data_IF_363178858402
#
_entry.id   IF_363178858402
#
_cell.length_a   1.000
_cell.length_b   1.000
_cell.length_c   1.000
_cell.angle_alpha   90.00
_cell.angle_beta   90.00
_cell.angle_gamma   90.00
#
_symmetry.space_group_name_H-M   'P 1'
#
loop_
_entity.id
_entity.type
_entity.pdbx_description
1 polymer ?
#
# COMPACT_ATOMS: atom_id res chain seq x y z
N UNK A 1 28.21 -12.68 7.51
CA UNK A 1 29.00 -12.06 8.88
C UNK A 1 29.78 -10.95 7.95
N UNK A 2 28.44 -9.81 8.16
CA UNK A 2 28.31 -8.19 7.79
C UNK A 2 27.43 -7.56 7.86
N UNK A 3 25.75 -8.08 8.12
CA UNK A 3 24.99 -7.80 8.74
C UNK A 3 25.13 -7.49 10.65
N UNK A 4 25.98 -7.25 10.26
CA UNK A 4 26.54 -7.36 11.72
C UNK A 4 25.49 -6.67 13.12
N UNK A 5 24.74 -6.89 13.85
CA UNK A 5 23.13 -6.70 14.52
C UNK A 5 22.45 -5.92 13.84
N UNK A 6 21.31 -6.36 13.53
CA UNK A 6 20.40 -5.82 12.94
C UNK A 6 19.99 -4.57 13.44
N UNK A 7 19.97 -4.81 14.84
CA UNK A 7 19.60 -4.20 16.27
C UNK A 7 20.51 -2.77 15.85
N UNK A 8 21.90 -2.76 15.73
CA UNK A 8 22.34 -1.75 15.84
C UNK A 8 22.26 -0.80 14.18
N UNK A 9 21.88 -1.06 13.09
CA UNK A 9 21.69 -0.97 11.71
C UNK A 9 19.88 -0.25 11.94
N UNK A 10 19.17 -0.44 12.79
CA UNK A 10 18.32 0.06 13.31
C UNK A 10 17.84 1.18 13.68
N UNK A 11 18.90 1.17 15.10
CA UNK A 11 19.68 2.99 15.88
C UNK A 11 20.71 3.76 14.95
N UNK A 12 21.34 3.49 14.10
CA UNK A 12 21.77 4.37 12.62
C UNK A 12 20.79 5.13 11.74
N UNK A 13 19.31 3.84 11.78
CA UNK A 13 18.70 4.38 10.50
C UNK A 13 17.86 5.62 11.14
N UNK A 14 17.41 5.37 13.19
CA UNK A 14 16.70 6.42 13.47
C UNK A 14 17.60 7.57 13.37
N UNK A 15 18.64 7.41 14.13
CA UNK A 15 19.85 8.23 14.36
C UNK A 15 20.02 9.42 13.35
N UNK A 16 20.46 8.62 12.02
CA UNK A 16 20.60 9.16 10.71
C UNK A 16 19.04 10.46 10.34
N UNK A 17 18.14 9.41 10.47
CA UNK A 17 16.57 10.00 9.96
C UNK A 17 16.27 11.35 11.25
N UNK A 18 17.05 11.28 12.16
CA UNK A 18 16.64 12.28 13.12
C UNK A 18 17.52 13.56 13.05
N UNK A 19 18.66 13.08 12.32
CA UNK A 19 20.19 14.71 12.14
C UNK A 19 19.01 15.35 10.74
N UNK A 20 18.50 13.66 9.69
CA UNK A 20 18.47 14.83 8.48
C UNK A 20 16.61 15.49 8.66
N UNK A 21 16.24 14.93 10.03
CA UNK A 21 14.93 15.93 10.26
C UNK A 21 15.30 17.26 10.44
N UNK A 22 16.36 17.46 11.77
CA UNK A 22 16.68 18.62 12.13
C UNK A 22 17.70 19.80 11.06
N UNK A 23 18.19 19.40 10.11
CA UNK A 23 18.51 20.02 8.95
C UNK A 23 18.11 20.21 7.90
N UNK A 24 16.74 19.74 7.92
CA UNK A 24 15.54 19.95 6.43
C UNK A 24 14.53 21.23 7.10
N UNK A 25 14.71 21.21 8.82
CA UNK A 25 13.95 22.48 9.39
C UNK A 25 14.24 23.83 9.08
N UNK A 26 15.74 24.03 8.58
CA UNK A 26 15.61 25.14 8.43
C UNK A 26 15.15 25.40 6.68
N UNK A 27 14.39 24.36 6.06
CA UNK A 27 13.88 24.98 4.74
C UNK A 27 12.40 24.54 4.68
N UNK A 28 11.60 25.81 5.20
CA UNK A 28 10.24 25.40 5.16
C UNK A 28 9.31 25.51 3.87
N UNK A 29 9.43 25.02 3.26
CA UNK A 29 8.85 24.49 1.97
C UNK A 29 8.74 23.22 2.00
N UNK A 30 9.14 21.80 2.92
CA UNK A 30 8.97 20.63 2.11
C UNK A 30 8.10 20.12 2.89
N UNK A 31 7.04 18.81 2.40
CA UNK A 31 6.39 17.91 3.12
C UNK A 31 6.90 17.06 3.70
N UNK A 32 8.53 16.81 3.82
CA UNK A 32 9.37 16.28 4.20
C UNK A 32 9.01 16.26 5.94
N UNK A 33 8.66 17.16 6.12
CA UNK A 33 8.42 18.04 7.50
C UNK A 33 7.55 17.08 8.18
N UNK A 34 6.63 16.39 7.89
CA UNK A 34 5.14 15.91 8.20
C UNK A 34 5.47 14.40 8.37
N UNK A 35 6.43 13.64 7.51
CA UNK A 35 6.92 12.49 7.71
C UNK A 35 8.05 12.18 8.65
N UNK A 36 8.81 13.35 8.67
CA UNK A 36 10.01 13.15 9.90
C UNK A 36 9.38 13.39 11.34
N UNK A 37 8.34 13.64 11.48
CA UNK A 37 7.45 13.95 12.85
C UNK A 37 7.09 12.85 13.10
N UNK A 38 6.64 11.53 12.09
CA UNK A 38 5.75 10.47 12.15
C UNK A 38 6.68 9.28 12.57
N UNK A 39 8.13 9.54 12.07
CA UNK A 39 9.55 8.58 12.78
C UNK A 39 10.15 8.95 13.74
N UNK A 40 9.82 9.83 14.50
CA UNK A 40 9.93 10.00 15.81
C UNK A 40 8.85 9.51 16.77
N UNK A 41 7.82 9.01 15.89
CA UNK A 41 6.96 8.10 16.59
C UNK A 41 7.59 6.48 16.88
N UNK A 42 9.00 6.46 16.09
CA UNK A 42 9.89 4.82 16.38
C UNK A 42 10.45 4.42 17.19
N UNK A 43 10.62 6.07 18.37
CA UNK A 43 11.23 5.88 19.59
C UNK A 43 10.84 4.39 20.33
N UNK A 44 9.74 3.70 20.42
CA UNK A 44 9.48 2.57 20.93
C UNK A 44 10.14 1.39 20.72
N UNK A 45 10.34 1.37 18.76
CA UNK A 45 11.17 0.58 18.52
C UNK A 45 12.67 0.20 19.32
N UNK A 46 13.42 1.77 19.49
CA UNK A 46 14.61 1.88 19.97
C UNK A 46 13.93 1.41 21.65
N UNK A 47 13.24 1.55 21.91
CA UNK A 47 12.77 0.91 23.43
C UNK A 47 12.96 -0.25 23.37
N UNK A 48 12.14 -1.31 22.97
CA UNK A 48 11.46 -2.44 22.73
C UNK A 48 13.31 -3.39 22.33
N UNK A 49 14.50 -2.57 21.59
CA UNK A 49 15.62 -2.83 21.33
C UNK A 49 16.54 -2.96 22.71
N UNK A 50 15.85 -2.02 24.02
CA UNK A 50 16.55 -1.87 25.44
C UNK A 50 16.19 -3.28 26.23
N UNK A 51 15.27 -4.00 26.03
CA UNK A 51 14.54 -5.01 26.91
C UNK A 51 15.55 -6.12 26.34
N UNK A 52 15.88 -6.55 27.44
CA UNK A 52 16.09 -8.49 27.01
C UNK A 52 15.36 -9.54 26.67
N UNK A 53 14.20 -9.17 27.49
CA UNK A 53 13.82 -10.48 26.79
C UNK A 53 12.70 -10.29 24.91
N UNK A 54 12.33 -8.90 24.78
CA UNK A 54 11.73 -9.04 23.80
C UNK A 54 13.13 -9.13 22.85
N UNK A 55 13.86 -8.93 22.71
CA UNK A 55 15.07 -9.23 21.66
C UNK A 55 14.91 -10.83 21.42
N UNK A 56 14.99 -11.70 22.32
CA UNK A 56 14.73 -12.89 22.50
C UNK A 56 13.90 -13.36 20.91
N UNK A 57 12.10 -12.78 21.62
CA UNK A 57 11.13 -12.63 20.20
C UNK A 57 11.81 -12.74 18.81
N UNK A 58 11.88 -11.31 18.99
CA UNK A 58 12.60 -10.66 17.25
C UNK A 58 13.38 -11.05 16.84
N UNK A 59 14.40 -11.83 17.47
CA UNK A 59 16.11 -12.56 17.15
C UNK A 59 15.28 -14.16 16.39
N UNK A 60 14.14 -14.67 16.98
CA UNK A 60 14.27 -15.71 17.00
C UNK A 60 13.22 -15.71 15.49
N UNK A 61 12.58 -14.32 15.49
CA UNK A 61 11.10 -14.04 14.10
C UNK A 61 12.62 -14.00 13.03
N UNK A 62 13.51 -13.22 13.04
CA UNK A 62 14.46 -13.31 12.31
C UNK A 62 15.42 -14.17 11.57
N UNK A 63 14.85 -15.27 12.18
CA UNK A 63 15.75 -16.52 12.13
C UNK A 63 14.19 -17.31 11.33
N UNK A 64 13.17 -17.07 11.20
CA UNK A 64 12.05 -17.50 10.31
C UNK A 64 12.05 -17.03 9.01
N UNK A 65 12.35 -15.24 8.83
CA UNK A 65 11.75 -14.37 8.16
C UNK A 65 12.63 -15.15 6.45
N UNK A 66 13.85 -15.66 6.45
CA UNK A 66 14.32 -16.52 5.15
C UNK A 66 13.67 -17.45 4.81
N UNK A 67 13.36 -18.33 5.45
CA UNK A 67 12.38 -19.61 5.22
C UNK A 67 10.65 -19.28 4.75
N UNK A 68 10.53 -18.27 5.13
CA UNK A 68 9.19 -17.44 5.28
C UNK A 68 9.11 -16.52 3.87
N UNK A 69 9.95 -16.20 3.91
CA UNK A 69 10.05 -15.84 2.10
C UNK A 69 10.00 -16.40 1.30
N UNK A 70 10.37 -17.37 1.36
CA UNK A 70 10.08 -18.68 0.21
C UNK A 70 8.93 -18.99 -0.02
N UNK A 71 8.30 -19.25 0.80
CA UNK A 71 6.78 -19.42 1.11
C UNK A 71 6.11 -18.05 0.68
N UNK A 72 6.24 -17.24 0.91
CA UNK A 72 5.58 -16.38 0.43
C UNK A 72 5.88 -15.72 -1.05
N UNK A 73 7.08 -16.28 -1.53
CA UNK A 73 7.41 -15.77 -3.31
C UNK A 73 6.58 -17.13 -4.14
N UNK A 74 6.46 -17.94 -3.38
CA UNK A 74 5.41 -19.32 -4.24
C UNK A 74 4.32 -18.57 -4.05
N UNK A 75 3.46 -18.15 -2.62
CA UNK A 75 2.12 -17.73 -2.93
C UNK A 75 2.27 -16.37 -3.29
N UNK A 76 2.77 -15.78 -4.11
CA UNK A 76 3.39 -14.01 -4.32
C UNK A 76 2.97 -15.15 -6.12
N UNK A 77 3.44 -16.08 -6.61
CA UNK A 77 3.23 -15.96 -8.17
C UNK A 77 1.67 -16.84 -8.55
N UNK A 78 1.57 -17.75 -6.65
CA UNK A 78 -0.16 -18.46 -6.65
C UNK A 78 -1.01 -17.01 -7.49
N UNK A 79 -0.77 -16.04 -6.11
CA UNK A 79 -1.60 -14.56 -6.59
C UNK A 79 -1.49 -14.04 -7.36
N UNK A 80 -0.44 -13.88 -8.58
CA UNK A 80 -0.50 -13.35 -9.44
C UNK A 80 -0.96 -13.63 -10.79
N UNK A 81 -1.13 -15.28 -10.55
CA UNK A 81 -1.54 -15.90 -11.57
C UNK A 81 -3.49 -15.94 -11.67
N UNK A 82 -3.76 -15.73 -10.41
CA UNK A 82 -5.45 -15.31 -10.11
C UNK A 82 -5.41 -13.88 -10.19
N UNK A 83 -4.80 -13.33 -9.86
CA UNK A 83 -4.65 -11.86 -9.98
C UNK A 83 -5.15 -11.15 -11.64
N UNK A 84 -4.13 -12.02 -12.25
CA UNK A 84 -4.52 -11.79 -14.11
C UNK A 84 -5.61 -12.65 -14.48
N UNK A 85 -5.93 -13.37 -14.13
CA UNK A 85 -7.15 -13.30 -14.17
C UNK A 85 -8.50 -13.18 -13.74
N UNK A 86 -8.12 -12.61 -12.49
CA UNK A 86 -9.17 -11.74 -12.16
C UNK A 86 -9.44 -10.28 -12.53
N UNK A 87 -8.10 -9.78 -13.18
CA UNK A 87 -8.02 -8.51 -13.81
C UNK A 87 -8.78 -8.65 -15.78
N UNK A 88 -8.70 -9.95 -16.56
CA UNK A 88 -9.47 -10.62 -17.87
C UNK A 88 -10.67 -10.87 -17.45
N UNK A 89 -10.43 -11.16 -16.68
CA UNK A 89 -12.33 -11.72 -16.01
C UNK A 89 -13.23 -10.02 -15.83
N UNK A 90 -12.78 -9.48 -14.66
CA UNK A 90 -13.56 -8.23 -14.26
C UNK A 90 -13.07 -6.78 -14.81
N UNK A 91 -11.99 -7.03 -15.75
CA UNK A 91 -11.45 -5.42 -15.98
C UNK A 91 -12.58 -4.89 -17.06
N UNK A 92 -12.65 -3.44 -16.46
CA UNK A 92 -13.54 -2.71 -17.37
C UNK A 92 -15.18 -2.87 -16.92
N UNK A 93 -15.42 -4.01 -15.89
CA UNK A 93 -17.11 -4.27 -15.86
C UNK A 93 -17.63 -3.05 -14.29
N UNK A 94 -16.37 -2.74 -13.85
CA UNK A 94 -16.86 -2.01 -12.16
C UNK A 94 -16.97 -1.02 -12.85
N UNK A 95 -16.66 -0.03 -13.69
CA UNK A 95 -17.64 1.35 -13.78
C UNK A 95 -19.21 1.50 -14.24
N UNK A 96 -19.36 2.44 -13.31
CA UNK A 96 -20.77 2.56 -13.30
C UNK A 96 -20.43 4.47 -13.14
N UNK A 97 -21.32 5.05 -14.29
CA UNK A 97 -21.54 6.25 -14.11
C UNK A 97 -22.71 6.70 -12.98
N UNK A 98 -22.13 7.71 -12.19
CA UNK A 98 -23.15 8.27 -10.86
C UNK A 98 -23.41 9.41 -10.98
N UNK A 99 -24.68 10.06 -11.21
CA UNK A 99 -24.86 11.79 -11.21
C UNK A 99 -24.46 12.46 -9.63
N UNK A 100 -24.60 13.61 -10.20
CA UNK A 100 -24.35 14.72 -9.11
C UNK A 100 -24.91 14.24 -7.52
N UNK A 101 -26.48 13.84 -7.94
CA UNK A 101 -27.11 13.29 -6.46
C UNK A 101 -26.68 12.06 -6.40
N UNK A 102 -26.19 10.93 -6.82
CA UNK A 102 -25.72 10.15 -6.09
C UNK A 102 -26.30 8.62 -6.83
N UNK A 103 -27.44 8.87 -7.76
CA UNK A 103 -28.08 7.93 -8.21
C UNK A 103 -27.23 7.06 -9.60
N UNK A 104 -27.92 5.99 -9.26
CA UNK A 104 -26.92 5.00 -11.06
C UNK A 104 -27.86 5.73 -11.79
N UNK A 105 -27.04 6.14 -12.95
CA UNK A 105 -28.12 5.99 -14.20
C UNK A 105 -28.29 4.50 -14.81
N UNK A 106 -29.59 4.39 -15.41
CA UNK A 106 -29.64 3.57 -16.40
C UNK A 106 -28.69 2.66 -17.64
N UNK A 107 -27.84 2.34 -17.75
CA UNK A 107 -27.55 1.89 -18.73
C UNK A 107 -28.14 1.11 -19.87
N UNK A 108 -28.91 2.21 -20.62
CA UNK A 108 -29.60 1.50 -21.60
C UNK A 108 -28.74 1.44 -22.75
N UNK A 109 -28.98 -0.17 -23.24
CA UNK A 109 -27.78 -1.02 -24.29
C UNK A 109 -28.74 -0.11 -25.93
N UNK A 110 -27.23 0.49 -26.70
CA UNK A 110 -27.31 1.21 -27.62
C UNK A 110 -28.48 0.84 -28.95
N UNK A 111 -29.21 -0.53 -28.83
CA UNK A 111 -29.66 -1.01 -28.95
C UNK A 111 -31.54 -0.86 -28.95
N UNK A 112 -31.56 -0.39 -28.08
CA UNK A 112 -32.79 0.21 -27.23
C UNK A 112 -33.37 2.02 -28.01
N UNK A 113 -32.41 1.97 -28.47
CA UNK A 113 -32.78 3.41 -29.35
C UNK A 113 -33.44 3.89 -30.69
N UNK A 114 -33.25 2.70 -31.63
CA UNK A 114 -33.39 2.53 -32.90
C UNK A 114 -34.86 1.83 -33.05
N UNK A 115 -35.84 1.58 -31.95
CA UNK A 115 -37.36 1.35 -32.06
C UNK A 115 -38.17 2.80 -32.24
N UNK A 116 -37.73 3.53 -31.65
CA UNK A 116 -38.02 4.98 -31.26
C UNK A 116 -38.57 5.98 -32.32
N UNK A 117 -37.50 6.02 -33.56
CA UNK A 117 -37.50 6.53 -34.86
C UNK A 117 -38.46 6.04 -35.95
N UNK A 118 -38.99 5.15 -35.76
CA UNK A 118 -40.40 5.02 -36.52
C UNK A 118 -42.08 5.48 -36.43
N UNK A 119 -41.83 6.24 -35.13
CA UNK A 119 -43.00 6.93 -34.57
C UNK A 119 -43.28 8.27 -34.61
N UNK A 120 -42.30 9.05 -35.40
CA UNK A 120 -42.37 10.44 -35.60
C UNK A 120 -42.70 11.19 -36.69
N UNK A 121 -42.90 10.52 -37.91
CA UNK A 121 -43.32 10.93 -39.19
C UNK A 121 -44.44 10.20 -39.93
N UNK A 122 -45.47 10.37 -38.92
CA UNK A 122 -46.82 10.02 -39.58
C UNK A 122 -48.14 10.25 -38.76
N UNK A 123 -48.72 10.92 -38.81
CA UNK A 123 -50.34 11.62 -38.34
C UNK A 123 -50.00 12.19 -37.18
#
# INVERSE_FOLDING_TARGET
RYFTSFWTTLDFVIVFVSIFSLLIEENENLKVLRSLRTLRALRPLRAISRWQGMRIVVNALMYAIPSIFNVLLVCLVFWLIFSIMGVQFFGGKFFKCVDDDGELLPVSPPDAVADNADDAEAA
#
